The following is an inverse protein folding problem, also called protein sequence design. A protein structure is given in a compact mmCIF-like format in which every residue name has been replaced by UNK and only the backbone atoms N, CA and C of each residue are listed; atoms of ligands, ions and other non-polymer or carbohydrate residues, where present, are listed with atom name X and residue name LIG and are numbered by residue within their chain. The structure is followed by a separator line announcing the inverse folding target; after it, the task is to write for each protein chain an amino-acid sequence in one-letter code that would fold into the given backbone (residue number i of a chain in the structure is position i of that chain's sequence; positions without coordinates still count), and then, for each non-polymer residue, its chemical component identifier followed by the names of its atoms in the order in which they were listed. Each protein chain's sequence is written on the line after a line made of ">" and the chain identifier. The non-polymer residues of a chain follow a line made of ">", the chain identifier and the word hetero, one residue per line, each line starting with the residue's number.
data_IF_696632469587
#
_entry.id   IF_696632469587
#
_cell.length_a   1.000
_cell.length_b   1.000
_cell.length_c   1.000
_cell.angle_alpha   90.00
_cell.angle_beta   90.00
_cell.angle_gamma   90.00
#
_symmetry.space_group_name_H-M   'P 1'
#
loop_
_entity.id
_entity.type
_entity.pdbx_description
1 polymer ?
#
# COMPACT_ATOMS: atom_id res chain seq x y z
N UNK A 1 -10.17 0.46 1.98
CA UNK A 1 -10.63 2.22 2.29
C UNK A 1 -9.35 2.89 2.93
N UNK A 2 -9.49 3.91 2.58
CA UNK A 2 -7.64 4.69 3.68
C UNK A 2 -8.34 5.73 3.42
N UNK A 3 -7.91 7.21 4.21
CA UNK A 3 -8.04 8.30 4.40
C UNK A 3 -6.69 9.37 3.89
N UNK A 4 -6.59 9.93 3.10
CA UNK A 4 -5.76 10.55 2.33
C UNK A 4 -5.17 11.79 3.51
N UNK A 5 -3.74 12.65 3.26
CA UNK A 5 -3.83 13.45 4.10
C UNK A 5 -4.35 14.63 3.93
N UNK A 6 -4.77 15.06 2.57
CA UNK A 6 -6.13 15.89 2.69
C UNK A 6 -7.50 15.52 3.16
N UNK A 7 -7.68 13.80 3.82
CA UNK A 7 -8.98 13.97 4.32
C UNK A 7 -9.74 13.42 3.48
N UNK A 8 -9.75 12.93 1.99
CA UNK A 8 -10.51 12.44 1.36
C UNK A 8 -10.38 10.94 1.21
N UNK A 9 -11.18 10.02 1.34
CA UNK A 9 -11.48 8.80 1.38
C UNK A 9 -11.08 7.95 0.26
N UNK A 10 -10.50 7.44 -0.50
CA UNK A 10 -10.08 6.02 -1.26
C UNK A 10 -10.79 4.94 -1.06
N UNK A 11 -11.63 4.05 -1.69
CA UNK A 11 -12.26 2.91 -1.89
C UNK A 11 -12.30 2.24 -3.05
N UNK A 12 -11.44 0.94 -2.63
CA UNK A 12 -11.28 0.49 -3.79
C UNK A 12 -12.54 -0.65 -4.22
N UNK A 13 -12.47 -1.04 -5.34
CA UNK A 13 -13.89 -1.89 -5.94
C UNK A 13 -13.28 -3.01 -6.81
N UNK A 14 -13.02 -3.77 -6.24
CA UNK A 14 -11.30 -4.88 -6.69
C UNK A 14 -11.99 -5.41 -8.18
N UNK A 15 -13.39 -5.89 -8.01
CA UNK A 15 -14.01 -6.60 -9.26
C UNK A 15 -14.33 -5.43 -10.71
N UNK A 16 -14.28 -4.68 -10.47
CA UNK A 16 -14.52 -3.62 -11.08
C UNK A 16 -13.14 -2.76 -11.32
N UNK A 17 -12.04 -3.12 -10.57
CA UNK A 17 -10.74 -2.30 -11.44
C UNK A 17 -11.01 -0.67 -11.30
N UNK A 18 -11.72 -0.25 -10.22
CA UNK A 18 -11.83 1.25 -9.54
C UNK A 18 -11.38 1.57 -8.27
N UNK A 19 -11.44 2.52 -8.07
CA UNK A 19 -11.33 3.34 -6.78
C UNK A 19 -12.07 4.69 -6.83
N UNK A 20 -12.71 4.35 -5.98
CA UNK A 20 -13.61 6.02 -5.91
C UNK A 20 -12.86 6.79 -5.07
N UNK A 21 -12.78 8.18 -4.81
CA UNK A 21 -12.91 9.14 -4.52
C UNK A 21 -13.75 9.80 -3.78
N UNK A 22 -13.89 9.82 -2.33
CA UNK A 22 -14.60 10.67 -1.61
C UNK A 22 -14.18 11.31 -1.00
N UNK A 23 -15.59 12.35 -0.45
CA UNK A 23 -15.40 13.66 0.56
C UNK A 23 -16.33 13.25 1.57
N UNK A 24 -16.10 13.30 3.29
CA UNK A 24 -16.88 13.27 3.90
C UNK A 24 -17.05 14.82 4.43
N UNK A 25 -18.01 14.96 4.18
CA UNK A 25 -19.04 16.69 4.12
C UNK A 25 -20.41 16.22 5.17
N UNK A 26 -21.45 17.47 5.03
CA UNK A 26 -22.48 16.97 4.98
C UNK A 26 -23.02 15.06 5.36
N UNK A 27 -22.16 15.18 3.75
CA UNK A 27 -23.04 13.41 3.67
C UNK A 27 -21.92 13.05 2.86
N UNK A 28 -21.83 11.82 2.60
CA UNK A 28 -20.44 11.01 2.09
C UNK A 28 -21.15 10.92 0.18
N UNK A 29 -19.71 11.87 -0.28
CA UNK A 29 -19.87 12.57 -1.80
C UNK A 29 -18.71 11.21 -2.57
N UNK A 30 -19.62 11.04 -3.74
CA UNK A 30 -18.52 10.45 -4.88
C UNK A 30 -17.77 11.72 -5.49
N UNK A 31 -16.74 12.42 -5.28
CA UNK A 31 -16.23 13.06 -6.12
C UNK A 31 -15.58 12.86 -7.73
N UNK A 32 -14.77 11.72 -8.00
CA UNK A 32 -14.67 11.26 -9.03
C UNK A 32 -13.84 9.71 -8.59
N UNK A 33 -13.67 9.03 -10.08
CA UNK A 33 -13.54 7.49 -9.65
C UNK A 33 -12.56 7.54 -10.62
N UNK A 34 -11.16 6.87 -10.30
CA UNK A 34 -10.12 6.41 -10.62
C UNK A 34 -10.31 4.98 -11.60
N UNK A 35 -10.15 4.86 -12.65
CA UNK A 35 -10.52 3.56 -13.78
C UNK A 35 -9.20 3.53 -14.84
N UNK A 36 -9.32 2.31 -15.52
CA UNK A 36 -8.31 1.71 -16.09
C UNK A 36 -8.42 2.73 -17.54
N UNK A 37 -9.63 2.66 -17.68
CA UNK A 37 -10.24 3.22 -18.91
C UNK A 37 -9.88 4.89 -19.06
N UNK A 38 -9.89 5.54 -18.04
CA UNK A 38 -9.26 6.99 -17.69
C UNK A 38 -8.05 7.10 -18.02
N UNK A 39 -6.97 6.41 -18.51
CA UNK A 39 -5.77 6.40 -18.57
C UNK A 39 -4.81 5.95 -16.88
N UNK A 40 -5.43 5.57 -16.13
CA UNK A 40 -4.57 4.69 -15.25
C UNK A 40 -4.85 3.26 -15.57
N UNK A 41 -3.41 3.26 -16.46
CA UNK A 41 -3.43 1.72 -16.93
C UNK A 41 -2.89 0.43 -15.95
N UNK A 42 -1.94 0.48 -14.84
CA UNK A 42 -1.54 0.29 -13.89
C UNK A 42 -3.01 -0.44 -12.92
N UNK A 43 -4.05 0.02 -12.80
CA UNK A 43 -5.44 -0.11 -12.27
C UNK A 43 -6.00 -0.98 -12.76
N UNK A 44 -5.61 -2.50 -12.23
CA UNK A 44 -6.22 -3.65 -13.10
C UNK A 44 -6.53 -4.21 -10.96
N UNK A 45 -7.86 -4.40 -10.90
CA UNK A 45 -7.97 -5.58 -9.58
C UNK A 45 -7.28 -4.71 -8.20
N UNK A 46 -7.36 -3.48 -7.64
CA UNK A 46 -6.93 -3.11 -6.73
C UNK A 46 -7.65 -4.10 -4.77
N UNK A 47 -6.56 -4.85 -4.85
CA UNK A 47 -7.06 -5.44 -3.84
C UNK A 47 -6.64 -5.00 -2.40
N UNK A 48 -5.80 -4.33 -2.00
CA UNK A 48 -5.22 -3.39 -0.66
C UNK A 48 -4.81 -2.10 -1.23
N UNK A 49 -4.73 -0.77 -0.19
CA UNK A 49 -4.37 0.60 -0.54
C UNK A 49 -4.20 0.94 0.65
N UNK A 50 -3.00 1.39 0.73
CA UNK A 50 -1.66 2.00 1.87
C UNK A 50 -2.18 3.72 1.57
N UNK A 51 -1.84 4.77 2.88
CA UNK A 51 -1.84 5.98 2.70
C UNK A 51 -0.54 6.36 2.89
N UNK A 52 0.20 6.74 1.85
CA UNK A 52 1.43 7.22 1.98
C UNK A 52 1.90 8.21 2.95
N UNK A 53 2.87 8.25 3.63
CA UNK A 53 3.56 8.92 4.86
C UNK A 53 3.39 10.47 4.28
N UNK A 54 3.69 10.54 2.67
CA UNK A 54 4.34 11.43 2.08
C UNK A 54 3.08 12.71 1.25
N UNK A 55 3.15 13.90 1.53
CA UNK A 55 2.16 14.27 0.71
C UNK A 55 0.88 14.06 0.33
N UNK A 56 0.12 14.11 -0.12
CA UNK A 56 -0.87 13.58 -0.59
C UNK A 56 -1.08 12.64 -1.58
N UNK A 57 -0.45 11.51 -1.07
CA UNK A 57 -0.53 10.33 -2.07
C UNK A 57 -0.74 8.90 -1.87
N UNK A 58 -0.77 8.29 -1.98
CA UNK A 58 -1.32 6.59 -1.76
C UNK A 58 -1.25 6.04 -2.94
N UNK A 59 -1.60 4.23 -2.02
CA UNK A 59 -0.80 3.27 -3.40
C UNK A 59 -1.88 2.50 -3.55
N UNK A 60 -1.79 1.40 -4.37
CA UNK A 60 -3.07 0.41 -4.75
C UNK A 60 -1.95 -0.43 -4.68
N UNK A 61 -2.27 -2.09 -3.71
CA UNK A 61 -1.66 -3.00 -5.10
C UNK A 61 -2.55 -3.92 -5.79
N UNK A 62 -2.45 -3.85 -6.89
CA UNK A 62 -2.87 -3.95 -8.27
C UNK A 62 -3.05 -5.40 -8.67
N UNK A 63 -3.26 -6.69 -9.12
CA UNK A 63 -3.47 -7.49 -9.67
C UNK A 63 -2.83 -8.85 -8.42
N UNK A 64 -2.21 -8.53 -7.47
CA UNK A 64 -1.19 -9.25 -6.47
C UNK A 64 -0.26 -8.99 -6.99
N UNK A 65 0.56 -8.20 -7.92
CA UNK A 65 1.81 -7.73 -8.41
C UNK A 65 2.60 -7.04 -8.53
N UNK A 66 1.69 -5.76 -8.69
CA UNK A 66 1.84 -4.10 -9.21
C UNK A 66 1.50 -3.58 -8.21
N UNK A 67 2.09 -2.42 -7.27
CA UNK A 67 1.90 -1.31 -6.59
C UNK A 67 1.37 -0.32 -7.38
N UNK A 68 0.31 0.37 -8.03
CA UNK A 68 0.38 1.42 -8.61
C UNK A 68 0.17 2.82 -7.31
N UNK A 69 1.06 3.90 -8.51
CA UNK A 69 1.09 5.14 -7.02
C UNK A 69 0.37 6.38 -7.69
N UNK A 70 -0.74 6.83 -6.76
CA UNK A 70 -1.50 7.86 -7.03
C UNK A 70 -1.43 9.07 -6.19
N UNK A 71 -1.06 10.05 -6.77
CA UNK A 71 -0.66 11.62 -5.80
C UNK A 71 -1.61 12.82 -6.64
N UNK A 72 -1.56 13.53 -5.34
CA UNK A 72 -1.98 14.84 -6.21
C UNK A 72 -1.25 16.19 -5.99
N UNK A 73 -1.10 16.80 -7.04
CA UNK A 73 -0.16 18.25 -6.74
C UNK A 73 -0.78 19.51 -5.96
N UNK A 74 -2.21 19.65 -5.91
CA UNK A 74 -2.40 20.44 -5.23
C UNK A 74 -3.71 20.18 -4.95
N UNK A 75 -4.19 20.30 -3.72
CA UNK A 75 -5.67 20.53 -3.03
C UNK A 75 -6.71 20.62 -3.83
N UNK A 76 -7.18 20.89 -5.34
CA UNK A 76 -8.11 21.09 -6.06
C UNK A 76 -7.67 20.32 -7.35
N UNK A 77 -6.92 19.82 -7.41
CA UNK A 77 -6.49 18.59 -8.21
C UNK A 77 -6.88 17.06 -8.21
N UNK A 78 -7.05 16.08 -9.29
CA UNK A 78 -8.24 15.10 -9.20
C UNK A 78 -6.21 14.44 -8.81
N UNK A 79 -6.27 13.34 -8.05
CA UNK A 79 -5.34 12.15 -7.90
C UNK A 79 -5.21 11.67 -9.20
N UNK A 80 -3.66 11.73 -9.89
CA UNK A 80 -3.51 10.94 -11.20
C UNK A 80 -2.24 10.06 -10.69
N UNK A 81 -2.49 8.71 -11.72
CA UNK A 81 -1.20 7.56 -11.36
C UNK A 81 -0.28 8.30 -12.02
N UNK A 82 1.12 8.81 -11.25
CA UNK A 82 2.29 9.04 -11.47
C UNK A 82 3.22 8.32 -11.25
N UNK A 83 2.96 6.56 -10.14
CA UNK A 83 4.27 5.66 -10.54
C UNK A 83 3.56 4.20 -10.82
N UNK A 84 4.45 3.01 -11.26
CA UNK A 84 4.36 1.89 -11.12
C UNK A 84 5.40 0.96 -10.40
N UNK A 85 5.44 0.36 -9.52
CA UNK A 85 6.38 -0.49 -8.74
C UNK A 85 5.57 -1.92 -9.25
N UNK A 86 6.63 -3.03 -9.86
CA UNK A 86 6.82 -4.42 -10.14
C UNK A 86 7.16 -4.94 -8.47
N UNK A 87 5.62 -5.96 -7.97
CA UNK A 87 6.65 -6.70 -6.97
C UNK A 87 7.56 -7.98 -7.08
N UNK A 88 8.53 -7.98 -6.30
CA UNK A 88 9.64 -9.16 -6.83
C UNK A 88 8.71 -10.25 -6.67
N UNK A 89 9.28 -11.74 -7.63
CA UNK A 89 8.86 -12.92 -7.97
C UNK A 89 8.13 -13.53 -6.66
N UNK A 90 9.14 -13.64 -6.05
CA UNK A 90 8.64 -14.32 -4.38
C UNK A 90 7.42 -13.71 -3.92
N UNK A 91 7.16 -12.58 -3.98
CA UNK A 91 5.86 -11.84 -3.34
C UNK A 91 4.63 -11.54 -4.36
N UNK A 92 4.65 -12.35 -5.65
CA UNK A 92 3.58 -12.19 -6.31
C UNK A 92 2.69 -12.85 -5.22
N UNK A 93 1.26 -12.27 -5.46
CA UNK A 93 -0.12 -13.02 -4.66
C UNK A 93 0.00 -12.18 -3.84
N UNK A 94 0.80 -11.51 -3.27
CA UNK A 94 0.44 -10.18 -2.52
C UNK A 94 -1.04 -9.64 -2.38
N UNK A 95 -1.60 -9.56 -0.74
CA UNK A 95 -2.79 -9.42 -0.35
C UNK A 95 -2.89 -8.21 1.01
N UNK A 96 -1.92 -7.84 1.11
CA UNK A 96 -2.01 -7.01 2.33
C UNK A 96 -0.70 -6.30 1.66
N UNK A 97 -0.93 -4.95 2.30
CA UNK A 97 0.56 -3.80 2.19
C UNK A 97 0.01 -2.37 3.11
N UNK A 98 1.31 -1.98 3.52
CA UNK A 98 1.11 -1.00 4.62
C UNK A 98 2.35 -0.14 4.02
N UNK A 99 2.13 1.27 4.13
CA UNK A 99 3.48 2.18 4.03
C UNK A 99 3.59 3.18 5.83
N UNK A 100 4.85 3.40 5.68
CA UNK A 100 5.49 4.19 6.90
C UNK A 100 6.69 4.79 6.67
N UNK A 101 7.06 5.62 6.97
CA UNK A 101 8.44 6.31 7.50
C UNK A 101 9.23 5.61 7.87
N UNK A 102 10.49 5.63 7.50
CA UNK A 102 11.61 5.35 8.48
C UNK A 102 12.54 5.84 9.36
N UNK A 103 11.74 7.34 9.82
CA UNK A 103 12.08 8.39 9.98
C UNK A 103 13.51 9.12 9.78
N UNK A 104 13.47 9.44 8.32
CA UNK A 104 14.63 10.17 7.43
C UNK A 104 13.31 10.45 6.86
N UNK A 105 13.87 11.82 6.36
CA UNK A 105 13.26 13.09 5.47
C UNK A 105 12.86 12.29 4.17
N UNK A 106 13.51 11.94 3.64
CA UNK A 106 14.00 11.22 2.42
C UNK A 106 13.31 9.80 1.80
N UNK A 107 12.96 9.01 2.32
CA UNK A 107 12.12 7.91 1.93
C UNK A 107 11.01 7.68 2.53
N UNK A 108 10.37 6.61 2.14
CA UNK A 108 8.73 6.04 2.46
C UNK A 108 9.21 5.15 2.53
N UNK A 109 8.88 3.57 3.37
CA UNK A 109 8.90 1.62 3.02
C UNK A 109 7.60 1.44 2.75
N UNK A 110 7.73 0.86 1.98
CA UNK A 110 6.02 -0.04 1.85
C UNK A 110 6.66 -1.27 1.86
N UNK A 111 5.58 -1.82 3.03
CA UNK A 111 5.86 -3.37 2.87
C UNK A 111 4.96 -3.71 2.40
N UNK A 112 4.96 -4.71 1.96
CA UNK A 112 3.88 -5.87 1.65
C UNK A 112 3.92 -7.62 1.82
N UNK A 113 2.99 -8.45 1.61
CA UNK A 113 2.56 -9.63 2.14
C UNK A 113 1.53 -10.21 1.74
N UNK A 114 1.76 -11.64 1.76
CA UNK A 114 0.86 -12.61 1.36
C UNK A 114 1.39 -13.56 0.33
N UNK A 115 2.06 -13.14 -0.36
CA UNK A 115 2.79 -13.90 -2.29
C UNK A 115 3.41 -15.06 -1.79
N UNK A 116 4.45 -15.11 -0.72
CA UNK A 116 5.51 -16.11 -0.22
C UNK A 116 6.46 -15.26 0.59
N UNK A 117 6.12 -14.28 0.59
CA UNK A 117 7.66 -13.64 1.43
C UNK A 117 6.95 -12.34 1.91
N UNK A 118 7.65 -11.90 2.89
CA UNK A 118 7.27 -10.26 2.95
C UNK A 118 8.20 -9.30 1.90
N UNK A 119 8.23 -8.52 1.65
CA UNK A 119 9.01 -7.11 0.58
C UNK A 119 8.99 -6.24 1.05
N UNK A 120 10.02 -5.58 1.60
CA UNK A 120 10.30 -4.01 1.93
C UNK A 120 10.82 -3.63 1.06
N UNK A 121 10.23 -2.46 0.48
CA UNK A 121 10.59 -1.83 -0.31
C UNK A 121 10.52 -0.08 -0.13
N UNK A 122 12.07 0.69 0.05
CA UNK A 122 12.46 1.76 0.06
C UNK A 122 11.90 2.37 -1.48
N UNK A 123 10.46 3.64 -0.93
CA UNK A 123 10.52 4.59 -1.91
C UNK A 123 11.23 6.02 -1.77
N UNK A 124 11.39 6.38 -2.97
CA UNK A 124 12.16 7.69 -3.40
C UNK A 124 11.03 8.59 -3.60
N UNK A 125 11.42 9.92 -3.02
CA UNK A 125 10.74 11.32 -3.74
C UNK A 125 9.62 11.11 -5.04
N UNK A 126 10.27 10.39 -5.78
CA UNK A 126 9.44 10.65 -7.27
C UNK A 126 8.81 9.20 -7.67
N UNK A 127 8.84 8.46 -6.07
CA UNK A 127 7.88 7.18 -6.09
C UNK A 127 8.52 5.99 -6.91
N UNK A 128 9.80 5.90 -7.05
CA UNK A 128 10.93 4.77 -7.94
C UNK A 128 11.10 3.72 -6.56
N UNK A 129 11.19 2.67 -6.80
CA UNK A 129 12.00 1.68 -6.36
C UNK A 129 13.10 1.75 -5.47
N UNK A 130 13.98 2.18 -4.71
CA UNK A 130 15.10 2.31 -4.67
C UNK A 130 15.94 0.83 -3.73
N UNK A 131 14.99 0.26 -2.91
CA UNK A 131 15.94 -0.81 -2.38
C UNK A 131 14.40 -1.51 -2.27
N UNK A 132 14.83 -3.15 -2.59
CA UNK A 132 13.86 -4.46 -2.31
C UNK A 132 14.49 -5.01 -1.32
N UNK A 133 13.86 -5.07 -0.25
CA UNK A 133 14.54 -6.67 0.71
C UNK A 133 13.28 -7.29 1.18
N UNK A 134 13.37 -8.79 0.67
CA UNK A 134 13.11 -10.25 0.93
C UNK A 134 12.94 -10.69 1.90
N UNK A 135 11.93 -11.10 2.89
CA UNK A 135 11.98 -11.77 3.83
C UNK A 135 11.21 -12.80 3.79
N UNK A 136 11.63 -14.14 3.99
CA UNK A 136 11.05 -15.59 3.88
C UNK A 136 10.56 -15.95 5.27
N UNK A 137 9.32 -16.40 4.94
CA UNK A 137 8.83 -17.52 6.26
C UNK A 137 9.97 -18.37 6.78
N UNK A 138 10.58 -18.74 7.98
CA UNK A 138 11.28 -19.95 8.13
C UNK A 138 10.37 -21.05 8.51
N UNK A 139 10.91 -22.16 8.54
CA UNK A 139 10.18 -23.30 8.51
C UNK A 139 8.26 -23.78 8.77
N UNK A 140 8.09 -23.71 9.84
CA UNK A 140 6.49 -23.53 10.32
C UNK A 140 6.01 -22.21 10.02
N UNK A 141 6.57 -21.46 10.05
CA UNK A 141 6.23 -19.97 10.31
C UNK A 141 5.58 -19.79 11.27
N UNK A 142 6.75 -19.46 13.03
CA UNK A 142 6.20 -19.58 13.93
C UNK A 142 5.72 -17.85 14.21
N UNK A 143 6.45 -17.29 13.77
CA UNK A 143 6.06 -15.55 13.32
C UNK A 143 4.56 -15.13 12.53
N UNK A 144 4.00 -16.11 11.80
CA UNK A 144 2.71 -16.22 11.41
C UNK A 144 2.64 -14.89 10.29
N UNK A 145 3.80 -14.72 9.29
CA UNK A 145 3.71 -13.75 8.31
C UNK A 145 3.78 -14.22 6.66
N UNK A 146 3.84 -15.73 6.95
CA UNK A 146 3.33 -16.18 5.33
C UNK A 146 2.13 -15.83 5.15
N UNK A 147 0.99 -16.26 5.65
CA UNK A 147 -0.62 -15.76 5.72
C UNK A 147 -0.77 -14.75 6.32
N UNK A 148 -0.44 -13.39 6.49
CA UNK A 148 -1.05 -12.37 7.26
C UNK A 148 -2.44 -11.82 7.33
N UNK A 149 -3.31 -11.59 8.46
CA UNK A 149 -4.42 -11.17 8.37
C UNK A 149 -4.13 -9.66 7.90
N UNK A 150 -3.61 -9.24 8.43
CA UNK A 150 -3.65 -8.03 8.14
C UNK A 150 -2.25 -7.35 8.32
N UNK A 151 -1.67 -6.12 7.96
CA UNK A 151 -0.61 -4.78 8.18
C UNK A 151 -0.99 -3.52 8.43
N UNK A 152 -0.65 -3.05 9.62
CA UNK A 152 -0.29 -2.13 9.75
C UNK A 152 0.95 -1.44 9.96
N UNK A 153 1.41 -0.10 9.86
CA UNK A 153 2.63 1.07 10.01
C UNK A 153 2.02 1.65 11.59
N UNK A 154 2.93 1.76 12.56
CA UNK A 154 2.88 2.75 13.70
C UNK A 154 4.29 3.24 14.08
N UNK A 155 4.44 4.44 14.39
CA UNK A 155 5.48 4.94 14.84
C UNK A 155 6.86 4.13 14.77
N UNK A 156 7.34 3.84 13.15
CA UNK A 156 8.79 3.48 13.19
C UNK A 156 8.62 1.60 12.58
N UNK A 157 7.43 1.48 13.28
CA UNK A 157 7.40 0.07 12.82
C UNK A 157 6.13 -0.75 12.30
N UNK A 158 6.17 -1.78 11.78
CA UNK A 158 5.05 -2.73 10.71
C UNK A 158 4.85 -3.78 11.53
N UNK A 159 3.66 -4.08 12.00
CA UNK A 159 2.90 -4.48 12.89
C UNK A 159 1.89 -5.68 11.81
N UNK A 160 2.37 -6.64 11.77
CA UNK A 160 1.99 -7.94 10.90
C UNK A 160 0.81 -8.34 12.42
N UNK A 161 -0.17 -8.89 12.04
CA UNK A 161 -0.92 -9.64 12.69
C UNK A 161 -0.69 -11.37 11.83
N UNK A 162 -0.67 -12.08 12.33
CA UNK A 162 -0.74 -13.42 11.53
C UNK A 162 -2.32 -14.17 11.57
N UNK A 163 -2.63 -14.38 10.85
CA UNK A 163 -4.00 -14.79 10.87
C UNK A 163 -4.14 -15.93 11.64
N UNK A 164 -4.19 -17.31 11.03
CA UNK A 164 -4.20 -18.64 11.94
C UNK A 164 -3.56 -18.86 12.60
N UNK A 165 -2.14 -18.29 12.98
CA UNK A 165 -1.27 -18.61 14.05
C UNK A 165 -1.70 -17.74 15.51
N UNK A 166 -2.27 -16.39 15.31
CA UNK A 166 -2.67 -15.77 16.11
C UNK A 166 -1.86 -14.63 16.45
N UNK A 167 -0.26 -15.06 15.65
CA UNK A 167 1.32 -13.91 16.42
C UNK A 167 0.59 -12.37 15.99
N UNK A 168 1.46 -11.72 16.56
CA UNK A 168 1.51 -10.33 16.35
C UNK A 168 3.39 -10.25 16.00
N UNK A 169 3.85 -10.31 15.03
CA UNK A 169 5.39 -9.64 14.67
C UNK A 169 5.67 -8.14 13.87
N UNK A 170 6.81 -7.52 14.65
CA UNK A 170 7.11 -6.30 14.74
C UNK A 170 8.09 -6.32 14.25
N UNK A 171 7.89 -5.46 12.98
CA UNK A 171 9.48 -5.52 12.27
C UNK A 171 9.83 -3.49 11.96
N UNK A 172 10.42 -3.12 13.19
CA UNK A 172 10.57 -1.71 13.38
C UNK A 172 12.56 -1.81 13.11
N UNK A 173 12.22 -0.42 12.81
CA UNK A 173 14.11 0.12 12.99
C UNK A 173 14.28 0.25 14.42
N UNK A 174 15.52 -0.30 14.53
CA UNK A 174 16.36 0.17 16.08
C UNK A 174 16.87 1.61 15.54
N UNK A 175 16.12 2.65 16.31
CA UNK A 175 16.64 4.36 16.38
C UNK A 175 17.93 4.16 16.48
#
# INVERSE_FOLDING_TARGET
>A
MILTASGLLAISATAASRIFILQDGADLEILYCLDNAGGNAGLYKPDALAVSSRGDSFYALCNKKTIVRFSKAYPASPYVQDGEIALSQGCEGARQMAAGGTGGVLSETLLVAGGGCLEFMDIAVDGSKTVSQLVYPGGTDPLGFADPASISYCRGAFLIAGGDTGTITVFGNTM
#
